data_IF_024559654506
#
_entry.id   IF_024559654506
#
_cell.length_a   1.000
_cell.length_b   1.000
_cell.length_c   1.000
_cell.angle_alpha   90.00
_cell.angle_beta   90.00
_cell.angle_gamma   90.00
#
_symmetry.space_group_name_H-M   'P 1'
#
loop_
_entity.id
_entity.type
_entity.pdbx_description
1 polymer ?
#
# COMPACT_ATOMS: atom_id res chain seq x y z
N UNK A 1 -16.27 -5.65 -15.20
CA UNK A 1 -16.23 -4.50 -14.38
C UNK A 1 -16.67 -4.88 -12.63
N UNK A 2 -18.11 -5.54 -12.80
CA UNK A 2 -18.43 -6.22 -11.73
C UNK A 2 -17.73 -6.49 -10.64
N UNK A 3 -17.43 -7.31 -11.74
CA UNK A 3 -15.88 -8.92 -10.17
C UNK A 3 -15.56 -7.58 -9.78
N UNK A 4 -14.57 -6.81 -10.14
CA UNK A 4 -13.39 -6.34 -10.35
C UNK A 4 -14.30 -5.00 -8.72
N UNK A 5 -15.50 -4.76 -9.13
CA UNK A 5 -16.15 -3.90 -8.39
C UNK A 5 -16.42 -4.35 -6.66
N UNK A 6 -16.87 -5.69 -6.80
CA UNK A 6 -17.21 -6.53 -5.76
C UNK A 6 -16.40 -6.89 -4.87
N UNK A 7 -15.19 -7.55 -5.71
CA UNK A 7 -13.73 -7.82 -4.45
C UNK A 7 -13.54 -6.29 -4.35
N UNK A 8 -13.00 -5.36 -4.70
CA UNK A 8 -12.56 -4.35 -3.98
C UNK A 8 -13.47 -3.43 -2.90
N UNK A 9 -14.54 -3.97 -3.19
CA UNK A 9 -15.70 -2.80 -2.16
C UNK A 9 -15.80 -3.83 -1.11
N UNK A 10 -15.30 -5.46 -1.24
CA UNK A 10 -15.31 -6.12 0.34
C UNK A 10 -14.04 -6.24 0.89
N UNK A 11 -13.21 -6.01 0.01
CA UNK A 11 -11.51 -6.04 0.77
C UNK A 11 -10.98 -4.59 0.92
N UNK A 12 -11.49 -3.91 0.33
CA UNK A 12 -11.13 -2.48 0.62
C UNK A 12 -11.54 -1.58 1.29
N UNK A 13 -13.32 -1.66 1.03
CA UNK A 13 -14.39 -0.71 1.56
C UNK A 13 -14.30 -0.95 3.05
N UNK A 14 -14.58 -1.71 3.72
CA UNK A 14 -14.89 -2.10 5.58
C UNK A 14 -13.10 -1.76 5.90
N UNK A 15 -12.29 -2.13 5.24
CA UNK A 15 -10.63 -2.01 5.86
C UNK A 15 -10.33 -0.44 5.77
N UNK A 16 -10.31 -0.28 4.82
CA UNK A 16 -10.44 1.81 4.65
C UNK A 16 -11.32 2.28 5.65
N UNK A 17 -12.11 1.93 5.50
CA UNK A 17 -13.52 2.86 6.52
C UNK A 17 -12.46 2.92 8.24
N UNK A 18 -12.69 1.18 8.30
CA UNK A 18 -12.26 1.56 10.30
C UNK A 18 -10.77 1.89 10.02
N UNK A 19 -9.70 1.78 9.07
CA UNK A 19 -8.29 2.51 9.01
C UNK A 19 -8.86 4.02 9.25
N UNK A 20 -9.35 4.87 8.88
CA UNK A 20 -9.60 5.79 9.15
C UNK A 20 -10.17 6.07 10.58
N UNK A 21 -10.95 5.46 10.89
CA UNK A 21 -11.50 5.72 12.39
C UNK A 21 -10.15 4.96 13.05
N UNK A 22 -9.80 4.24 12.88
CA UNK A 22 -8.91 4.00 13.91
C UNK A 22 -7.82 4.96 13.90
N UNK A 23 -7.43 5.74 12.79
CA UNK A 23 -6.04 6.49 12.70
C UNK A 23 -6.29 7.61 13.35
N UNK A 24 -7.58 8.20 13.58
CA UNK A 24 -8.43 9.57 14.51
C UNK A 24 -7.92 9.24 15.89
N UNK A 25 -8.51 7.91 16.69
CA UNK A 25 -8.43 7.28 17.54
C UNK A 25 -7.30 7.47 18.26
N UNK A 26 -6.38 6.73 17.26
CA UNK A 26 -5.04 6.93 17.88
C UNK A 26 -4.12 8.06 18.00
N UNK A 27 -5.01 8.96 17.05
CA UNK A 27 -4.07 9.92 17.12
C UNK A 27 -4.43 10.88 18.89
N UNK A 28 -5.48 10.94 18.98
CA UNK A 28 -6.65 11.10 19.82
C UNK A 28 -5.85 10.55 21.24
N UNK A 29 -5.33 9.29 21.30
CA UNK A 29 -4.76 8.44 22.45
C UNK A 29 -3.35 8.98 22.28
N UNK A 30 -2.97 8.98 21.34
CA UNK A 30 -1.12 9.38 21.29
C UNK A 30 -0.41 10.36 21.81
N UNK A 31 -1.56 11.79 21.49
CA UNK A 31 -1.45 13.35 21.92
C UNK A 31 -1.08 13.66 23.21
N UNK A 32 -1.91 12.18 23.74
CA UNK A 32 -2.03 12.38 25.76
C UNK A 32 -0.26 11.78 25.98
N UNK A 33 0.38 11.27 25.13
CA UNK A 33 1.69 11.49 25.76
C UNK A 33 2.78 12.46 25.56
N UNK A 34 3.73 12.35 26.22
CA UNK A 34 5.13 13.30 25.77
C UNK A 34 5.50 13.23 24.48
N UNK A 35 5.92 14.26 23.92
CA UNK A 35 6.50 14.24 22.01
C UNK A 35 7.35 13.41 21.66
N UNK A 36 8.66 12.86 23.11
CA UNK A 36 9.59 12.18 23.63
C UNK A 36 8.83 10.54 23.17
N UNK A 37 8.41 10.28 23.79
CA UNK A 37 7.58 9.31 23.79
C UNK A 37 7.22 8.55 22.90
N UNK A 38 6.40 9.61 22.08
CA UNK A 38 5.45 9.13 20.60
C UNK A 38 6.74 8.63 19.45
N UNK A 39 7.86 9.97 19.74
CA UNK A 39 9.07 9.59 19.04
C UNK A 39 9.97 8.31 19.23
N UNK A 40 9.72 7.94 20.54
CA UNK A 40 10.25 6.19 21.10
C UNK A 40 9.49 5.74 20.61
N UNK A 41 8.37 5.36 20.15
CA UNK A 41 7.60 4.62 19.66
C UNK A 41 7.11 4.34 18.31
N UNK A 42 7.93 5.47 17.99
CA UNK A 42 8.12 5.17 16.09
C UNK A 42 8.99 4.79 16.35
N UNK A 43 10.21 4.53 16.89
CA UNK A 43 11.64 3.93 16.66
C UNK A 43 11.21 2.66 16.58
N UNK A 44 10.45 2.28 18.20
CA UNK A 44 9.95 0.61 18.10
C UNK A 44 8.80 -0.04 16.97
N UNK A 45 7.88 1.02 16.57
CA UNK A 45 7.42 0.79 15.67
C UNK A 45 8.36 0.43 14.22
N UNK A 46 8.81 0.97 13.54
CA UNK A 46 9.72 1.52 12.78
C UNK A 46 10.42 -0.26 12.81
N UNK A 47 11.16 -0.50 13.84
CA UNK A 47 12.01 -1.70 14.20
C UNK A 47 11.53 -2.98 13.99
N UNK A 48 10.15 -3.06 14.30
CA UNK A 48 9.47 -4.21 14.43
C UNK A 48 9.09 -4.68 11.99
N UNK A 49 8.75 -3.09 11.83
CA UNK A 49 7.96 -2.91 10.53
C UNK A 49 9.22 -3.60 9.59
N UNK A 50 10.76 -3.34 9.88
CA UNK A 50 12.07 -3.88 9.44
C UNK A 50 12.66 -4.74 9.77
N UNK A 51 12.12 -5.73 10.54
CA UNK A 51 11.97 -7.19 10.85
C UNK A 51 10.60 -7.67 9.93
N UNK A 52 10.48 -7.13 9.70
CA UNK A 52 8.71 -7.74 8.90
C UNK A 52 9.16 -8.18 7.59
N UNK A 53 10.15 -6.86 7.38
CA UNK A 53 11.21 -6.64 6.08
C UNK A 53 12.42 -7.71 5.86
N UNK A 54 12.71 -8.34 6.65
CA UNK A 54 13.43 -9.13 6.89
C UNK A 54 12.80 -10.69 6.51
N UNK A 55 11.77 -10.67 7.49
CA UNK A 55 11.09 -11.91 7.11
C UNK A 55 10.97 -12.09 5.59
N UNK A 56 10.17 -11.16 5.00
CA UNK A 56 10.03 -10.85 3.31
C UNK A 56 11.22 -11.34 2.08
N UNK A 57 11.73 -10.69 2.72
CA UNK A 57 13.26 -10.78 1.63
C UNK A 57 13.71 -12.22 1.99
N UNK A 58 13.46 -12.95 3.05
CA UNK A 58 14.03 -14.04 3.43
C UNK A 58 12.93 -15.16 2.51
N UNK A 59 11.62 -15.15 2.85
CA UNK A 59 10.61 -15.58 2.08
C UNK A 59 10.82 -15.81 0.51
N UNK A 60 11.37 -14.17 -0.18
CA UNK A 60 11.30 -14.72 -1.42
C UNK A 60 12.01 -15.01 -2.05
N UNK A 61 13.90 -15.08 -0.84
CA UNK A 61 15.00 -15.61 -1.39
C UNK A 61 15.04 -17.30 -1.50
N UNK A 62 14.17 -18.34 -0.78
CA UNK A 62 13.72 -19.44 -1.17
C UNK A 62 14.05 -19.65 -2.27
N UNK A 63 13.58 -19.17 -2.80
CA UNK A 63 13.70 -19.48 -4.56
C UNK A 63 13.87 -18.42 -5.57
N UNK A 64 15.08 -17.73 -5.74
CA UNK A 64 15.34 -17.08 -6.72
C UNK A 64 15.20 -16.86 -8.09
N UNK A 65 15.07 -18.04 -8.85
CA UNK A 65 14.62 -18.10 -9.76
C UNK A 65 13.42 -18.02 -9.72
N UNK A 66 12.27 -18.83 -9.51
CA UNK A 66 10.67 -18.26 -9.38
C UNK A 66 10.38 -16.54 -8.92
N UNK A 67 11.57 -16.08 -8.13
CA UNK A 67 11.25 -14.56 -7.95
C UNK A 67 11.67 -13.77 -9.07
N UNK A 68 12.98 -14.60 -9.82
CA UNK A 68 13.25 -13.31 -10.83
C UNK A 68 12.18 -13.39 -12.18
N UNK A 69 11.37 -14.95 -12.24
CA UNK A 69 10.24 -15.07 -13.23
C UNK A 69 9.41 -14.43 -12.98
N UNK A 70 8.70 -14.71 -11.74
CA UNK A 70 7.70 -13.90 -11.27
C UNK A 70 7.72 -11.90 -11.51
N UNK A 71 9.14 -11.58 -11.16
CA UNK A 71 9.30 -10.15 -11.47
C UNK A 71 9.43 -9.24 -13.01
N UNK A 72 9.82 -10.57 -13.70
CA UNK A 72 9.95 -9.85 -15.11
C UNK A 72 8.62 -11.16 -15.75
N UNK A 73 7.68 -11.58 -15.25
CA UNK A 73 6.75 -11.86 -15.80
C UNK A 73 6.70 -13.65 -17.08
N UNK A 74 8.08 -13.72 -16.41
CA UNK A 74 8.62 -14.95 -17.43
C UNK A 74 7.90 -16.65 -17.10
N UNK A 75 7.26 -17.38 -17.81
CA UNK A 75 7.16 -19.04 -18.09
C UNK A 75 8.62 -19.62 -17.56
N UNK A 76 8.09 -20.85 -17.19
CA UNK A 76 9.81 -21.37 -17.30
C UNK A 76 10.36 -21.84 -18.43
N UNK A 77 9.87 -22.53 -19.54
CA UNK A 77 10.33 -22.27 -20.71
C UNK A 77 10.91 -20.75 -21.56
N UNK A 78 10.54 -19.95 -21.35
CA UNK A 78 11.16 -18.80 -21.27
C UNK A 78 12.52 -18.25 -20.59
N UNK A 79 12.55 -18.39 -19.47
CA UNK A 79 13.37 -18.81 -18.02
C UNK A 79 14.49 -19.51 -18.65
N UNK A 80 13.92 -21.14 -19.14
CA UNK A 80 15.17 -21.69 -19.76
C UNK A 80 15.78 -21.64 -21.09
N UNK A 81 14.67 -20.78 -22.18
CA UNK A 81 15.39 -20.33 -23.12
C UNK A 81 16.65 -19.26 -22.72
N UNK A 82 16.52 -18.33 -21.79
CA UNK A 82 17.52 -17.51 -21.79
C UNK A 82 18.81 -18.11 -21.17
N UNK A 83 19.98 -17.52 -21.57
CA UNK A 83 21.55 -17.84 -21.17
C UNK A 83 21.86 -17.43 -19.75
N UNK A 84 22.63 -18.29 -18.85
CA UNK A 84 23.16 -18.30 -17.57
C UNK A 84 23.04 -16.43 -17.45
N UNK A 85 23.77 -15.89 -18.26
CA UNK A 85 24.27 -14.51 -17.94
C UNK A 85 22.87 -13.49 -18.30
N UNK A 86 22.01 -13.82 -18.80
CA UNK A 86 20.68 -13.38 -18.62
C UNK A 86 19.83 -13.71 -17.40
N UNK A 87 19.80 -15.43 -17.36
CA UNK A 87 19.66 -15.14 -15.82
C UNK A 87 19.98 -14.79 -14.38
N UNK A 88 21.14 -14.75 -14.76
CA UNK A 88 22.06 -14.21 -13.61
C UNK A 88 21.46 -12.38 -13.45
N UNK A 89 21.61 -11.53 -14.57
CA UNK A 89 21.02 -10.36 -14.92
C UNK A 89 19.85 -9.98 -14.14
N UNK A 90 18.75 -10.92 -14.45
CA UNK A 90 17.44 -10.85 -14.15
C UNK A 90 17.43 -11.32 -12.54
N UNK A 91 17.83 -12.40 -11.63
CA UNK A 91 18.25 -12.28 -10.78
C UNK A 91 18.85 -11.09 -9.94
N UNK A 92 19.70 -10.26 -9.97
CA UNK A 92 20.25 -9.17 -9.62
C UNK A 92 19.63 -8.03 -9.79
N UNK A 93 18.73 -7.82 -11.06
CA UNK A 93 17.49 -6.94 -10.84
C UNK A 93 16.22 -7.10 -9.92
N UNK A 94 15.81 -8.36 -10.19
CA UNK A 94 14.57 -8.57 -9.08
C UNK A 94 15.06 -8.61 -7.49
N UNK A 95 16.50 -8.99 -7.17
CA UNK A 95 17.00 -8.49 -5.31
C UNK A 95 17.26 -7.24 -5.70
N UNK A 96 17.51 -6.10 -6.38
CA UNK A 96 17.69 -4.94 -6.34
C UNK A 96 16.38 -4.31 -6.06
N UNK A 97 15.21 -4.12 -6.47
CA UNK A 97 14.36 -3.98 -6.57
C UNK A 97 13.54 -4.24 -4.83
N UNK A 98 13.76 -5.78 -4.65
CA UNK A 98 13.44 -5.87 -3.65
C UNK A 98 13.95 -5.51 -2.57
N UNK A 99 15.63 -4.80 -2.34
CA UNK A 99 16.07 -4.21 -1.63
C UNK A 99 15.27 -2.76 -1.88
N UNK A 100 14.95 -2.01 -2.76
CA UNK A 100 14.56 -0.99 -2.92
C UNK A 100 13.22 -0.33 -2.04
N UNK A 101 12.71 -1.77 -1.95
CA UNK A 101 11.12 -1.98 -0.93
C UNK A 101 11.94 -1.65 0.84
N UNK A 102 12.62 -2.26 0.74
CA UNK A 102 13.29 -2.39 2.61
C UNK A 102 14.11 -0.84 2.63
N UNK A 103 14.41 -0.31 1.44
CA UNK A 103 15.03 0.95 1.32
C UNK A 103 13.98 1.70 1.86
N UNK A 104 13.13 2.22 1.39
CA UNK A 104 11.74 2.75 1.29
C UNK A 104 11.24 2.97 2.54
N UNK A 105 10.92 1.81 2.78
CA UNK A 105 10.61 1.24 4.31
C UNK A 105 11.45 2.55 5.31
N UNK A 106 12.95 2.15 5.21
CA UNK A 106 13.63 2.68 6.19
C UNK A 106 13.90 4.22 6.06
N UNK A 107 13.46 4.22 4.40
CA UNK A 107 13.93 5.93 4.59
C UNK A 107 12.70 6.78 5.00
N UNK A 108 10.92 6.34 4.83
CA UNK A 108 10.11 6.62 5.35
C UNK A 108 10.06 6.21 7.34
N UNK A 109 10.45 5.47 7.74
CA UNK A 109 10.59 5.22 9.07
C UNK A 109 11.88 6.66 9.60
N UNK A 110 12.65 7.11 9.10
CA UNK A 110 13.89 7.76 9.62
C UNK A 110 13.12 9.22 9.08
N UNK A 111 12.11 9.36 8.05
CA UNK A 111 11.70 10.97 7.94
C UNK A 111 10.37 10.95 8.61
N UNK A 112 9.92 9.82 9.24
CA UNK A 112 8.92 10.16 10.29
C UNK A 112 9.33 10.75 11.64
N UNK A 113 10.44 9.71 12.28
CA UNK A 113 11.11 10.55 13.30
C UNK A 113 11.72 11.46 13.32
N UNK A 114 12.39 11.56 11.84
CA UNK A 114 12.92 13.29 11.79
C UNK A 114 11.51 14.78 12.22
N UNK A 115 10.88 14.11 11.24
CA UNK A 115 9.58 14.98 11.10
C UNK A 115 9.06 15.03 12.42
N UNK A 116 8.55 14.06 12.96
CA UNK A 116 8.17 14.22 14.77
C UNK A 116 9.15 14.81 15.46
N UNK A 117 9.96 14.62 15.38
CA UNK A 117 11.10 15.21 16.17
C UNK A 117 11.42 16.78 16.44
N UNK A 118 11.16 17.04 14.68
CA UNK A 118 11.37 18.56 14.59
C UNK A 118 9.83 19.30 14.70
N UNK A 119 9.16 18.97 14.94
CA UNK A 119 7.75 19.37 15.09
C UNK A 119 7.49 19.71 16.42
N UNK A 120 8.41 19.25 17.58
CA UNK A 120 8.63 19.87 18.42
C UNK A 120 9.02 21.23 18.69
N UNK A 121 9.92 21.23 17.84
CA UNK A 121 10.88 22.33 17.96
C UNK A 121 10.48 23.64 17.25
N UNK A 122 9.32 22.86 16.04
CA UNK A 122 8.72 24.14 15.45
C UNK A 122 7.46 24.59 15.87
N UNK A 123 6.72 24.12 17.09
CA UNK A 123 5.95 24.69 18.16
C UNK A 123 4.35 23.38 17.33
N UNK A 124 4.92 22.36 16.95
CA UNK A 124 4.14 21.46 16.76
C UNK A 124 4.16 20.48 17.28
N UNK A 125 3.95 20.28 18.53
CA UNK A 125 4.18 18.99 19.73
C UNK A 125 3.37 17.73 18.98
N UNK A 126 2.28 17.82 18.21
CA UNK A 126 1.45 16.96 18.08
C UNK A 126 1.59 15.93 16.61
N UNK A 127 2.84 16.62 15.91
CA UNK A 127 3.24 15.75 14.63
C UNK A 127 3.65 14.84 14.76
N UNK A 128 4.22 14.28 15.91
CA UNK A 128 4.57 13.17 16.39
C UNK A 128 3.65 12.02 16.80
N UNK A 129 3.09 12.65 17.09
CA UNK A 129 1.24 11.46 17.49
C UNK A 129 0.34 11.24 15.90
N UNK A 130 0.76 12.38 15.24
CA UNK A 130 -0.24 12.05 13.93
C UNK A 130 0.46 11.22 12.97
N UNK A 131 2.03 11.28 12.71
CA UNK A 131 3.15 10.44 12.24
C UNK A 131 2.68 8.94 13.03
N UNK A 132 3.31 8.94 14.04
CA UNK A 132 2.59 7.30 14.37
C UNK A 132 1.16 6.91 14.31
N UNK A 133 0.23 7.74 14.35
CA UNK A 133 -0.89 7.21 14.66
C UNK A 133 -1.06 7.02 12.93
N UNK A 134 -0.87 7.64 11.71
CA UNK A 134 -0.54 7.25 10.15
C UNK A 134 0.05 5.80 9.89
N UNK A 135 1.48 5.39 10.47
CA UNK A 135 2.09 4.38 10.36
C UNK A 135 1.83 3.34 11.07
N UNK A 136 0.43 3.36 12.37
CA UNK A 136 0.08 2.44 12.98
C UNK A 136 -1.21 1.82 12.43
N UNK A 137 -1.89 2.83 11.82
CA UNK A 137 -2.98 2.60 10.96
C UNK A 137 -2.90 1.55 10.09
N UNK A 138 -1.86 1.96 8.98
CA UNK A 138 -1.71 0.99 8.06
C UNK A 138 -1.46 -0.74 7.97
N UNK A 139 -0.66 -0.78 8.93
CA UNK A 139 -0.22 -1.96 9.06
C UNK A 139 -1.62 -3.09 9.02
N UNK A 140 -2.23 -2.62 10.15
CA UNK A 140 -3.59 -3.44 9.93
C UNK A 140 -4.21 -3.49 9.13
N UNK A 141 -4.58 -2.36 8.22
CA UNK A 141 -5.39 -2.05 7.28
C UNK A 141 -4.31 -3.31 6.04
N UNK A 142 -3.34 -2.67 6.09
CA UNK A 142 -2.88 -3.97 4.96
C UNK A 142 -2.72 -5.42 4.99
N UNK A 143 -2.95 -5.70 6.08
CA UNK A 143 -3.02 -7.31 6.72
C UNK A 143 -4.56 -7.58 6.46
N UNK A 144 -5.41 -6.78 7.02
CA UNK A 144 -6.95 -6.98 6.69
C UNK A 144 -7.38 -7.11 5.32
N UNK A 145 -6.55 -6.21 4.41
CA UNK A 145 -7.05 -5.78 3.21
C UNK A 145 -6.63 -7.12 2.31
N UNK A 146 -4.98 -7.84 3.07
CA UNK A 146 -4.58 -8.80 1.98
C UNK A 146 -5.15 -10.22 2.42
N UNK A 147 -5.64 -9.98 3.78
CA UNK A 147 -6.28 -11.71 4.19
C UNK A 147 -7.95 -11.69 3.78
N UNK A 148 -8.73 -10.90 2.99
CA UNK A 148 -9.84 -10.70 2.79
C UNK A 148 -9.48 -11.47 1.19
N UNK A 149 -8.79 -10.62 0.52
CA UNK A 149 -8.27 -10.79 -1.24
C UNK A 149 -7.85 -12.20 -0.70
N UNK A 150 -7.00 -13.00 -0.40
CA UNK A 150 -6.54 -14.14 0.00
C UNK A 150 -7.91 -15.33 -0.05
N UNK A 151 -8.90 -14.83 0.55
CA UNK A 151 -10.24 -15.75 1.23
C UNK A 151 -11.11 -15.90 0.00
N UNK A 152 -10.96 -14.99 -1.34
CA UNK A 152 -11.92 -15.48 -2.55
C UNK A 152 -11.11 -14.32 -3.77
N UNK A 153 -11.96 -14.92 -4.77
CA UNK A 153 -11.81 -14.09 -6.41
C UNK A 153 -12.87 -13.76 -6.65
N UNK A 154 -13.37 -12.86 -7.15
CA UNK A 154 -14.23 -12.66 -8.21
C UNK A 154 -14.04 -12.73 -9.60
N UNK A 155 -13.33 -12.63 -9.98
CA UNK A 155 -12.07 -12.17 -11.56
C UNK A 155 -11.54 -13.17 -11.39
N UNK A 156 -11.78 -14.09 -12.16
CA UNK A 156 -10.46 -14.96 -13.01
C UNK A 156 -10.05 -15.20 -14.60
N UNK A 157 -9.05 -15.89 -15.39
CA UNK A 157 -8.80 -15.42 -16.60
C UNK A 157 -9.51 -16.78 -17.33
N UNK A 158 -10.18 -16.49 -18.70
CA UNK A 158 -10.12 -18.24 -19.36
C UNK A 158 -9.53 -18.81 -19.60
N UNK A 159 -8.02 -18.70 -19.80
CA UNK A 159 -6.89 -19.50 -19.98
C UNK A 159 -5.72 -18.89 -18.90
N UNK A 160 -4.97 -19.70 -18.96
CA UNK A 160 -3.75 -19.60 -17.96
C UNK A 160 -2.73 -18.74 -18.06
N UNK A 161 -2.41 -17.74 -17.39
CA UNK A 161 -1.59 -16.48 -16.98
C UNK A 161 -0.37 -16.81 -16.62
N UNK A 162 0.64 -16.20 -16.88
CA UNK A 162 1.77 -15.85 -15.74
C UNK A 162 2.02 -15.68 -14.51
N UNK A 163 0.48 -15.37 -13.89
CA UNK A 163 0.03 -14.40 -13.05
C UNK A 163 0.74 -12.82 -12.77
N UNK A 164 0.82 -12.38 -13.63
CA UNK A 164 1.56 -10.77 -13.65
C UNK A 164 1.76 -9.95 -14.66
N UNK A 165 2.34 -9.38 -15.24
CA UNK A 165 2.96 -8.22 -16.35
C UNK A 165 3.64 -8.03 -16.35
N UNK A 166 4.30 -7.54 -17.90
CA UNK A 166 6.10 -7.87 -18.25
C UNK A 166 6.33 -6.02 -17.98
N UNK A 167 7.52 -5.76 -17.71
CA UNK A 167 8.61 -4.78 -17.83
C UNK A 167 7.42 -3.70 -18.20
N UNK A 168 7.11 -3.50 -19.74
CA UNK A 168 6.25 -2.49 -20.69
C UNK A 168 5.28 -1.84 -20.01
N UNK A 169 4.54 -3.22 -19.67
CA UNK A 169 2.93 -3.29 -18.81
C UNK A 169 3.04 -2.65 -17.11
N UNK A 170 4.19 -3.22 -16.63
CA UNK A 170 4.17 -2.33 -15.67
C UNK A 170 4.12 -1.31 -15.36
N UNK A 171 5.04 -0.51 -16.18
CA UNK A 171 5.47 0.85 -16.61
C UNK A 171 3.94 1.49 -16.70
N UNK A 172 3.19 1.19 -17.31
CA UNK A 172 2.17 1.46 -18.14
C UNK A 172 1.08 1.43 -17.14
N UNK A 173 1.10 0.13 -16.49
CA UNK A 173 0.04 0.30 -15.02
C UNK A 173 0.65 1.26 -13.79
N UNK A 174 1.94 1.33 -14.01
CA UNK A 174 2.02 2.57 -13.21
C UNK A 174 1.70 3.79 -13.20
N UNK A 175 1.51 4.35 -14.58
CA UNK A 175 1.93 5.64 -15.14
C UNK A 175 0.11 5.97 -14.50
N UNK A 176 -0.79 4.90 -15.03
CA UNK A 176 -2.42 4.55 -14.76
C UNK A 176 -2.54 4.92 -13.33
N UNK A 177 -2.08 4.11 -12.60
CA UNK A 177 -2.01 4.24 -10.71
C UNK A 177 -1.34 5.28 -10.20
N UNK A 178 -0.33 5.76 -11.20
CA UNK A 178 -0.15 7.23 -10.51
C UNK A 178 -1.00 8.41 -10.60
N UNK A 179 -1.19 8.48 -11.68
CA UNK A 179 -2.72 9.34 -12.22
C UNK A 179 -3.86 9.58 -11.53
N UNK A 180 -4.07 8.08 -11.27
CA UNK A 180 -5.51 7.46 -10.78
C UNK A 180 -5.40 8.07 -9.31
N UNK A 181 -4.26 7.88 -8.51
CA UNK A 181 -3.64 8.27 -7.34
C UNK A 181 -3.88 9.87 -6.70
N UNK A 182 -3.73 10.67 -7.91
CA UNK A 182 -3.27 12.17 -8.02
C UNK A 182 -5.15 12.62 -8.21
N UNK A 183 -5.44 12.14 -8.82
CA UNK A 183 -6.98 12.27 -9.22
C UNK A 183 -7.89 12.02 -8.12
N UNK A 184 -7.18 10.85 -7.51
CA UNK A 184 -8.27 10.58 -5.93
C UNK A 184 -7.85 11.53 -5.22
N UNK A 185 -6.13 11.78 -5.14
CA UNK A 185 -6.04 12.87 -3.51
C UNK A 185 -6.59 14.53 -3.77
N UNK A 186 -6.74 15.08 -4.96
CA UNK A 186 -7.66 15.82 -5.94
C UNK A 186 -9.02 16.02 -5.06
N UNK A 187 -9.90 14.87 -5.63
CA UNK A 187 -11.30 14.61 -5.37
C UNK A 187 -11.46 14.39 -3.76
N UNK A 188 -10.23 14.27 -2.84
CA UNK A 188 -10.19 14.14 -1.78
C UNK A 188 -9.92 15.06 -0.62
N UNK A 189 -9.41 16.01 -1.46
CA UNK A 189 -8.90 17.55 -0.65
C UNK A 189 -10.71 18.07 -1.35
N UNK A 190 -11.34 18.19 -2.40
CA UNK A 190 -12.33 18.70 -2.51
C UNK A 190 -13.64 18.11 -1.42
N UNK A 191 -13.68 16.89 -1.65
CA UNK A 191 -15.06 16.40 -1.39
C UNK A 191 -14.77 15.76 0.75
N UNK A 192 -13.27 17.30 0.96
CA UNK A 192 -13.23 17.27 2.45
C UNK A 192 -14.48 17.75 3.20
N UNK A 193 -15.42 17.26 4.41
CA UNK A 193 -16.23 17.62 4.90
C UNK A 193 -15.75 19.05 5.43
N UNK A 194 -16.41 20.12 5.54
CA UNK A 194 -15.61 21.45 5.80
C UNK A 194 -15.93 21.72 7.28
N UNK A 195 -16.59 20.92 8.50
CA UNK A 195 -16.66 20.72 9.67
C UNK A 195 -15.40 19.89 10.05
N UNK A 196 -14.51 19.09 8.64
CA UNK A 196 -13.87 18.17 8.98
C UNK A 196 -12.57 18.57 10.31
N UNK A 197 -12.20 19.22 10.19
CA UNK A 197 -10.93 20.13 11.33
C UNK A 197 -11.64 20.62 12.47
N UNK A 198 -12.78 20.66 12.86
CA UNK A 198 -13.65 20.76 14.17
C UNK A 198 -14.04 19.89 14.50
N UNK A 199 -14.59 18.60 13.79
CA UNK A 199 -14.68 17.10 14.18
C UNK A 199 -13.47 16.76 15.18
N UNK A 200 -12.35 16.71 14.13
CA UNK A 200 -10.57 15.50 14.86
C UNK A 200 -10.55 16.88 16.04
N UNK A 201 -11.19 18.36 16.20
CA UNK A 201 -10.56 18.88 17.64
C UNK A 201 -11.45 18.20 18.66
N UNK A 202 -12.69 17.74 18.61
CA UNK A 202 -13.41 17.30 19.20
C UNK A 202 -12.98 15.52 19.65
N UNK A 203 -12.57 14.83 18.95
CA UNK A 203 -11.76 13.39 18.98
C UNK A 203 -10.75 13.50 19.66
N UNK A 204 -9.71 15.07 19.62
CA UNK A 204 -8.41 15.04 20.17
C UNK A 204 -8.80 15.55 21.51
N UNK A 205 -10.25 15.68 21.80
CA UNK A 205 -10.49 15.88 23.18
C UNK A 205 -10.17 17.74 23.40
N UNK A 206 -10.02 18.33 22.06
CA UNK A 206 -9.51 19.76 22.14
C UNK A 206 -11.16 20.50 22.12
N UNK A 207 -10.94 21.74 22.65
CA UNK A 207 -12.19 23.03 21.83
C UNK A 207 -12.78 22.95 20.71
N UNK A 208 -13.88 22.31 20.73
CA UNK A 208 -14.86 22.42 19.46
C UNK A 208 -16.35 23.14 19.39
N UNK A 209 -17.12 23.39 18.36
CA UNK A 209 -18.01 24.04 18.34
C UNK A 209 -18.95 22.29 18.26
N UNK A 210 -18.62 21.10 18.26
CA UNK A 210 -19.28 19.97 18.24
C UNK A 210 -19.42 18.79 19.51
N UNK A 211 -20.66 18.78 19.94
CA UNK A 211 -20.55 17.33 20.74
C UNK A 211 -19.72 16.63 20.21
N UNK A 212 -20.00 15.48 21.33
CA UNK A 212 -18.73 14.09 20.85
C UNK A 212 -19.57 12.93 19.28
N UNK A 213 -21.30 13.22 19.85
CA UNK A 213 -22.06 12.41 18.58
C UNK A 213 -21.87 13.01 16.96
N UNK A 214 -22.16 14.69 17.07
CA UNK A 214 -21.91 15.73 15.91
C UNK A 214 -20.21 14.99 15.30
N UNK A 215 -19.28 15.45 16.36
CA UNK A 215 -18.06 15.12 15.48
C UNK A 215 -17.90 13.59 15.31
N UNK A 216 -18.09 12.61 15.27
CA UNK A 216 -18.16 11.22 15.13
C UNK A 216 -19.02 11.14 14.38
N UNK A 217 -20.40 11.78 14.12
CA UNK A 217 -21.10 11.75 12.41
C UNK A 217 -20.14 12.46 11.69
N UNK A 218 -19.10 13.05 11.58
CA UNK A 218 -19.06 14.22 10.52
C UNK A 218 -17.64 13.13 9.94
N UNK A 219 -16.68 12.92 11.28
CA UNK A 219 -15.51 11.45 11.20
C UNK A 219 -16.11 10.02 10.11
N UNK A 220 -17.57 9.81 10.70
CA UNK A 220 -18.13 8.55 9.91
C UNK A 220 -18.44 9.24 8.18
N UNK A 221 -19.02 10.04 8.42
CA UNK A 221 -19.01 10.86 6.76
C UNK A 221 -17.69 10.87 6.03
N UNK A 222 -16.74 11.50 6.43
CA UNK A 222 -15.45 11.73 6.07
C UNK A 222 -14.60 10.32 5.63
N UNK A 223 -15.04 9.01 6.62
CA UNK A 223 -14.67 7.86 6.28
C UNK A 223 -15.35 7.28 5.38
N UNK A 224 -16.49 7.32 4.85
CA UNK A 224 -17.18 6.77 3.91
C UNK A 224 -16.70 7.57 2.49
N UNK A 225 -16.54 8.77 2.41
CA UNK A 225 -16.06 9.52 1.32
C UNK A 225 -14.85 8.69 1.15
N UNK A 226 -13.60 8.73 1.82
CA UNK A 226 -12.53 8.06 1.73
C UNK A 226 -12.70 6.67 1.32
N UNK A 227 -13.45 5.84 1.65
CA UNK A 227 -13.85 5.01 1.40
C UNK A 227 -14.22 4.75 0.19
N UNK A 228 -14.78 5.09 -0.11
CA UNK A 228 -15.86 5.51 -1.54
C UNK A 228 -14.29 5.83 -2.85
N UNK A 229 -13.75 6.59 -2.50
CA UNK A 229 -12.65 7.27 -3.34
C UNK A 229 -11.65 5.86 -3.22
N UNK A 230 -11.24 5.45 -2.47
CA UNK A 230 -10.32 4.11 -2.30
C UNK A 230 -10.98 2.90 -3.48
N UNK A 231 -12.04 2.92 -3.00
CA UNK A 231 -12.53 1.37 -3.52
C UNK A 231 -12.51 1.59 -5.26
N UNK A 232 -12.74 2.61 -5.25
CA UNK A 232 -12.97 3.46 -6.79
C UNK A 232 -11.61 3.48 -7.65
N UNK A 233 -10.42 4.18 -7.02
CA UNK A 233 -8.84 3.74 -7.04
C UNK A 233 -8.60 2.44 -7.30
N UNK A 234 -9.01 1.82 -6.44
CA UNK A 234 -8.22 0.13 -6.52
C UNK A 234 -9.31 -0.39 -7.08
N UNK A 235 -10.21 -0.13 -7.63
CA UNK A 235 -11.11 -1.01 -8.65
C UNK A 235 -11.03 -0.20 -10.20
N UNK A 236 -10.32 0.64 -10.21
CA UNK A 236 -9.91 1.31 -11.66
C UNK A 236 -8.14 0.39 -11.17
N UNK A 237 -7.44 0.65 -10.77
CA UNK A 237 -6.21 0.02 -10.83
C UNK A 237 -6.23 -1.88 -11.24
N UNK A 238 -7.08 -2.50 -9.92
CA UNK A 238 -7.22 -3.46 -10.67
C UNK A 238 -7.75 -3.82 -11.99
N UNK A 239 -8.67 -3.24 -12.36
CA UNK A 239 -9.13 -3.59 -13.82
C UNK A 239 -8.08 -2.86 -14.88
N UNK A 240 -7.16 -2.32 -14.30
CA UNK A 240 -6.31 -2.29 -15.53
C UNK A 240 -4.99 -3.07 -15.94
N UNK A 241 -4.65 -3.60 -14.38
CA UNK A 241 -3.35 -4.52 -14.49
C UNK A 241 -4.18 -6.08 -14.99
N UNK A 242 -5.14 -6.26 -14.80
CA UNK A 242 -5.75 -7.68 -14.78
C UNK A 242 -6.17 -7.33 -16.30
N UNK A 243 -6.58 -6.60 -17.57
CA UNK A 243 -6.69 -6.57 -18.39
C UNK A 243 -5.29 -6.47 -19.26
N UNK A 244 -4.43 -5.56 -18.64
CA UNK A 244 -2.84 -6.05 -19.28
C UNK A 244 -2.20 -7.52 -19.31
N UNK A 245 -2.85 -8.46 -18.31
CA UNK A 245 -2.76 -9.51 -17.93
C UNK A 245 -3.48 -10.41 -19.11
N UNK A 246 -4.52 -10.01 -19.13
CA UNK A 246 -5.22 -10.98 -20.22
C UNK A 246 -4.64 -10.91 -21.57
N UNK A 247 -4.46 -9.53 -21.82
CA UNK A 247 -4.09 -9.07 -22.98
C UNK A 247 -2.38 -9.81 -23.49
N UNK A 248 -1.79 -10.08 -22.96
CA UNK A 248 -0.13 -10.31 -22.78
C UNK A 248 -0.32 -11.97 -22.80
N UNK A 249 -0.88 -12.75 -22.40
CA UNK A 249 -1.58 -13.92 -22.41
C UNK A 249 -2.61 -14.01 -23.45
N UNK A 250 -2.67 -14.00 -24.23
CA UNK A 250 -4.19 -13.78 -25.29
C UNK A 250 -5.50 -14.17 -24.65
N UNK A 251 -5.73 -13.96 -24.04
CA UNK A 251 -6.89 -14.75 -22.64
C UNK A 251 -7.92 -13.16 -22.80
N UNK A 252 -9.07 -13.86 -21.79
CA UNK A 252 -9.44 -12.82 -21.51
C UNK A 252 -10.44 -12.92 -19.67
N UNK A 253 -10.94 -12.09 -19.07
CA UNK A 253 -10.97 -12.01 -18.05
C UNK A 253 -12.49 -12.10 -18.10
N UNK A 254 -12.61 -13.43 -16.69
CA UNK A 254 -14.14 -13.70 -16.71
C UNK A 254 -14.89 -13.30 -15.48
N UNK A 255 -15.63 -13.58 -14.78
CA UNK A 255 -16.09 -13.06 -14.00
C UNK A 255 -16.60 -14.92 -13.04
N UNK A 256 -16.14 -14.88 -12.28
CA UNK A 256 -15.40 -16.13 -11.53
C UNK A 256 -15.50 -16.03 -10.38
N UNK A 257 -16.63 -15.83 -8.99
CA UNK A 257 -16.50 -16.01 -8.03
C UNK A 257 -15.71 -17.20 -7.25
N UNK A 258 -15.07 -17.31 -6.54
CA UNK A 258 -14.52 -18.42 -5.89
C UNK A 258 -13.78 -18.17 -4.82
N UNK A 259 -13.97 -19.31 -3.43
CA UNK A 259 -13.21 -18.86 -2.49
C UNK A 259 -11.77 -19.80 -2.68
N UNK A 260 -10.91 -19.24 -2.13
CA UNK A 260 -9.04 -19.74 -2.06
C UNK A 260 -9.05 -20.28 -0.93
N UNK A 261 -8.17 -21.54 -1.03
CA UNK A 261 -7.96 -22.63 -0.26
C UNK A 261 -7.01 -21.66 0.65
N UNK A 262 -7.00 -22.14 2.14
CA UNK A 262 -6.53 -21.72 3.47
C UNK A 262 -4.76 -21.67 3.01
N UNK A 263 -4.42 -22.65 2.21
CA UNK A 263 -3.06 -22.50 2.11
C UNK A 263 -2.81 -21.84 0.81
N UNK A 264 -3.29 -21.85 -0.56
CA UNK A 264 -3.30 -21.28 -1.66
C UNK A 264 -2.39 -19.94 -1.17
N UNK A 265 -3.30 -18.93 -0.69
CA UNK A 265 -2.83 -17.27 -0.18
C UNK A 265 -2.64 -16.56 0.53
N UNK A 266 -2.89 -17.44 2.22
CA UNK A 266 -3.01 -16.48 3.13
C UNK A 266 -1.10 -16.53 3.32
N UNK A 267 -0.34 -16.91 2.63
CA UNK A 267 1.35 -16.58 3.20
C UNK A 267 0.75 -15.57 2.44
N UNK A 268 0.37 -14.77 1.71
CA UNK A 268 0.64 -13.41 1.38
C UNK A 268 0.64 -12.04 2.22
N UNK A 269 -0.16 -12.85 3.12
CA UNK A 269 -0.14 -11.37 4.36
C UNK A 269 1.35 -11.29 4.57
N UNK A 270 2.19 -12.25 4.44
CA UNK A 270 3.58 -11.54 5.13
C UNK A 270 4.47 -11.12 4.05
N UNK A 271 3.75 -10.89 3.08
CA UNK A 271 4.77 -10.30 1.85
C UNK A 271 3.88 -9.06 1.60
N UNK A 272 2.44 -9.00 0.64
CA UNK A 272 1.75 -8.13 -0.01
C UNK A 272 1.84 -7.40 1.15
N UNK A 273 1.07 -7.62 2.40
CA UNK A 273 0.84 -6.65 3.09
C UNK A 273 2.03 -5.54 4.11
N UNK A 274 3.71 -6.49 3.78
CA UNK A 274 4.73 -5.78 4.41
C UNK A 274 5.32 -5.07 3.31
N UNK A 275 5.24 -5.07 1.97
CA UNK A 275 5.29 -4.09 0.67
C UNK A 275 4.23 -3.35 0.39
N UNK A 276 3.07 -3.70 0.65
CA UNK A 276 1.66 -2.60 1.53
C UNK A 276 2.07 -1.74 1.79
N UNK A 277 1.99 -1.55 3.09
CA UNK A 277 2.29 -1.24 4.30
C UNK A 277 3.90 0.09 4.20
N UNK A 278 4.61 -0.21 3.85
CA UNK A 278 5.73 0.36 2.62
C UNK A 278 5.44 1.56 1.34
N UNK A 279 4.68 1.01 0.75
CA UNK A 279 4.10 1.73 -0.47
C UNK A 279 3.57 2.40 0.33
N UNK A 280 2.52 2.86 1.02
CA UNK A 280 1.55 3.30 1.67
C UNK A 280 2.26 4.61 2.19
N UNK A 281 3.23 4.00 3.51
CA UNK A 281 4.00 4.87 4.49
C UNK A 281 4.79 5.26 3.83
N UNK A 282 5.58 5.32 2.62
CA UNK A 282 6.88 5.78 2.13
C UNK A 282 6.34 7.24 1.57
N UNK A 283 4.70 6.79 1.06
CA UNK A 283 3.55 7.78 0.01
C UNK A 283 3.14 9.12 0.95
N UNK A 284 2.80 8.53 2.42
CA UNK A 284 2.59 9.51 3.21
C UNK A 284 3.68 10.30 4.02
N UNK A 285 4.80 10.02 4.15
CA UNK A 285 6.17 10.46 4.57
C UNK A 285 6.02 11.67 3.40
N UNK A 286 6.68 10.51 2.35
CA UNK A 286 6.79 11.98 1.06
C UNK A 286 5.86 12.89 1.15
N UNK A 287 4.36 13.30 1.11
CA UNK A 287 4.12 14.23 1.09
C UNK A 287 3.89 15.21 1.92
N UNK A 288 3.97 14.68 3.56
CA UNK A 288 4.05 15.03 4.49
C UNK A 288 4.93 16.18 4.78
N UNK A 289 6.37 15.35 3.76
CA UNK A 289 7.59 16.03 3.97
C UNK A 289 7.51 17.27 3.36
N UNK A 290 6.99 16.99 1.91
CA UNK A 290 7.23 17.89 0.88
C UNK A 290 5.49 19.47 1.06
N UNK A 291 4.27 18.48 2.05
CA UNK A 291 3.36 20.05 2.83
C UNK A 291 4.53 21.06 3.95
N UNK A 292 5.27 20.55 4.28
CA UNK A 292 6.12 21.29 5.27
C UNK A 292 6.73 22.26 4.63
N UNK A 293 7.70 21.39 3.63
CA UNK A 293 8.92 22.43 3.13
C UNK A 293 7.64 23.60 2.57
N UNK A 294 6.77 23.21 1.80
CA UNK A 294 5.49 23.89 1.37
C UNK A 294 5.56 25.05 2.23
N UNK A 295 5.16 24.71 3.37
CA UNK A 295 4.36 25.68 4.41
C UNK A 295 5.82 26.12 4.86
N UNK A 296 6.87 25.74 4.86
CA UNK A 296 8.33 26.47 5.14
C UNK A 296 8.65 27.88 4.32
N UNK A 297 8.46 27.84 2.93
CA UNK A 297 8.52 28.57 1.42
C UNK A 297 7.64 29.04 1.95
N UNK A 298 6.42 29.57 2.99
CA UNK A 298 5.23 30.45 2.76
C UNK A 298 4.20 30.32 1.68
N UNK A 299 4.13 29.31 1.46
CA UNK A 299 2.76 28.74 0.61
C UNK A 299 1.63 28.41 1.21
N UNK A 300 0.44 28.95 1.03
CA UNK A 300 -0.63 28.97 1.83
C UNK A 300 -0.84 27.08 1.70
N UNK A 301 -1.84 27.36 2.81
CA UNK A 301 -1.72 25.62 3.04
C UNK A 301 -2.70 24.55 1.82
N UNK A 302 -3.80 25.34 1.14
CA UNK A 302 -4.17 24.70 0.38
C UNK A 302 -3.13 24.50 -1.00
N UNK A 303 -2.56 25.55 -1.48
CA UNK A 303 -1.20 25.34 -2.09
C UNK A 303 -0.16 24.04 -1.73
N UNK A 304 0.33 23.96 -0.81
CA UNK A 304 1.02 23.04 -0.31
C UNK A 304 0.34 21.65 -0.10
N UNK A 305 -1.11 21.67 0.23
CA UNK A 305 -1.90 20.31 -0.08
C UNK A 305 -2.40 20.01 -1.23
N UNK A 306 -2.21 20.82 -2.60
CA UNK A 306 -2.59 20.67 -4.18
C UNK A 306 -1.13 20.21 -4.30
N UNK A 307 0.53 20.64 -4.17
CA UNK A 307 1.57 20.48 -4.47
C UNK A 307 1.57 18.81 -3.75
N UNK A 308 1.66 18.45 -2.58
CA UNK A 308 1.99 17.24 -1.40
C UNK A 308 1.09 16.55 -2.47
N UNK A 309 -0.22 16.34 -2.45
CA UNK A 309 -1.17 15.36 -3.13
C UNK A 309 -0.60 14.85 -5.05
N UNK A 310 -0.47 16.04 -5.41
CA UNK A 310 0.25 15.51 -6.54
C UNK A 310 1.24 14.50 -6.95
N UNK A 311 2.59 15.17 -6.40
CA UNK A 311 3.56 15.07 -6.07
C UNK A 311 3.47 12.93 -4.96
N UNK A 312 3.08 12.75 -4.12
CA UNK A 312 2.63 11.52 -3.71
C UNK A 312 1.90 10.82 -4.86
N UNK A 313 0.86 11.17 -5.37
CA UNK A 313 0.32 10.45 -6.61
C UNK A 313 1.54 9.98 -7.37
N UNK A 314 1.96 11.02 -7.88
CA UNK A 314 3.50 10.68 -9.05
C UNK A 314 4.17 9.86 -8.34
N UNK A 315 4.48 10.18 -7.14
CA UNK A 315 5.54 8.64 -6.42
C UNK A 315 4.72 7.47 -6.08
N UNK A 316 3.60 6.95 -5.77
CA UNK A 316 3.11 6.07 -6.03
C UNK A 316 3.25 5.27 -7.46
N UNK A 317 3.29 6.22 -8.67
CA UNK A 317 2.98 5.63 -9.64
C UNK A 317 4.69 5.53 -10.18
N UNK A 318 5.73 5.97 -9.76
CA UNK A 318 6.71 5.97 -9.80
C UNK A 318 7.38 4.49 -8.76
N UNK A 319 6.82 4.20 -8.08
CA UNK A 319 7.28 2.92 -6.92
C UNK A 319 6.41 1.93 -7.58
N UNK A 320 5.44 2.19 -8.25
CA UNK A 320 4.80 0.74 -9.27
C UNK A 320 5.71 -0.76 -9.16
N UNK A 321 6.52 -0.31 -10.35
CA UNK A 321 7.65 -1.41 -10.78
C UNK A 321 7.79 -2.39 -9.58
N UNK A 322 8.84 -1.35 -8.15
CA UNK A 322 9.00 -1.64 -6.93
C UNK A 322 8.18 -2.82 -5.97
N UNK A 323 7.10 -2.31 -6.47
CA UNK A 323 6.02 -2.53 -5.39
C UNK A 323 5.40 -4.04 -5.95
N UNK A 324 4.59 -3.82 -7.52
CA UNK A 324 4.08 -4.63 -8.44
C UNK A 324 4.60 -5.68 -8.69
N UNK A 325 6.13 -5.81 -8.90
CA UNK A 325 6.98 -6.78 -9.26
C UNK A 325 7.44 -7.08 -8.13
N UNK A 326 7.56 -6.90 -7.16
CA UNK A 326 7.80 -7.35 -5.65
C UNK A 326 6.71 -8.46 -5.56
N UNK A 327 5.28 -7.95 -5.72
CA UNK A 327 4.40 -8.91 -5.53
C UNK A 327 3.85 -10.50 -6.53
N UNK A 328 4.44 -9.79 -7.82
CA UNK A 328 4.24 -10.90 -8.64
C UNK A 328 5.94 -11.96 -8.72
N UNK A 329 6.82 -11.71 -7.66
CA UNK A 329 8.14 -11.93 -7.53
C UNK A 329 7.65 -13.41 -6.24
N UNK A 330 6.80 -12.34 -4.88
CA UNK A 330 6.67 -13.29 -4.34
C UNK A 330 5.39 -14.14 -4.32
N UNK A 331 4.21 -13.99 -5.13
CA UNK A 331 3.46 -14.90 -5.96
C UNK A 331 4.33 -16.28 -6.60
N UNK A 332 4.71 -15.85 -7.26
CA UNK A 332 5.65 -17.02 -7.67
C UNK A 332 6.15 -18.06 -7.37
N UNK A 333 7.23 -17.15 -6.22
CA UNK A 333 7.61 -17.88 -5.39
C UNK A 333 6.65 -18.86 -4.17
N UNK A 334 5.86 -18.19 -3.59
CA UNK A 334 4.61 -19.04 -3.00
C UNK A 334 4.14 -20.32 -4.09
N UNK A 335 4.00 -20.26 -5.27
CA UNK A 335 3.47 -20.90 -6.12
C UNK A 335 4.26 -22.48 -6.02
N UNK A 336 6.04 -22.03 -6.54
CA UNK A 336 7.17 -22.68 -6.07
C UNK A 336 7.15 -23.53 -4.90
N UNK A 337 7.14 -22.64 -4.33
CA UNK A 337 7.37 -23.58 -2.65
C UNK A 337 6.03 -24.82 -2.51
N UNK A 338 4.86 -24.33 -2.83
CA UNK A 338 3.86 -24.98 -2.45
C UNK A 338 3.64 -26.28 -3.72
N UNK A 339 4.39 -26.38 -4.68
CA UNK A 339 4.62 -27.38 -5.77
C UNK A 339 5.60 -28.63 -4.83
N UNK A 340 6.69 -27.81 -4.60
CA UNK A 340 7.30 -28.81 -3.80
C UNK A 340 7.43 -29.55 -2.35
N UNK A 341 6.20 -29.13 -2.36
CA UNK A 341 5.79 -29.87 -0.93
C UNK A 341 4.44 -30.75 -0.66
N UNK A 342 3.96 -30.74 -2.12
CA UNK A 342 3.30 -31.60 -2.57
C UNK A 342 4.07 -32.87 -3.21
N UNK A 343 4.13 -34.32 -2.29
CA UNK A 343 4.63 -35.54 -2.92
C UNK A 343 3.75 -35.93 -4.20
N UNK A 344 4.96 -36.67 -5.16
CA UNK A 344 4.25 -37.11 -5.89
C UNK A 344 3.05 -38.04 -5.62
N UNK A 345 2.23 -38.29 -5.70
CA UNK A 345 1.34 -39.08 -6.04
C UNK A 345 1.00 -40.04 -7.09
N UNK A 346 2.15 -40.42 -7.91
CA UNK A 346 2.31 -41.57 -8.45
C UNK A 346 0.88 -42.55 -8.89
#
# INVERSE_FOLDING_TARGET
MLGHLVHQTTSVGPTTFARELLGEGLFAALRQLPPEAVVALQAVSGTLHLALHTLRRNRENRNPDAAARGFHNLNLEQWEALSEDERHSKRREQQHYSDVVTRLALAGILSNIAIGAAGKASGRPEMAARLLASELKIAPYAAARDSIQATFRMVGMRAPTNGGISDPHVTSAGRFYGMANVMTNLASNELEAPDFASARQRWAGLMSPFNMGEATRVHFRQAAVTTALNVGLETLDWINVTQHEADEAGTQQIWEPAFKGKREDYERVMDHSVARTTAINSNVAFGTAINMIGTWLGLAPARSALLSNALAGMAAGMQYRTIAGTWQAAAAVREAEASRRQPLQA
#
